data_IF_545726710621
#
_entry.id   IF_545726710621
#
_cell.length_a   1.000
_cell.length_b   1.000
_cell.length_c   1.000
_cell.angle_alpha   90.00
_cell.angle_beta   90.00
_cell.angle_gamma   90.00
#
_symmetry.space_group_name_H-M   'P 1'
#
loop_
_entity.id
_entity.type
_entity.pdbx_description
1 polymer ?
#
# COMPACT_ATOMS: atom_id res chain seq x y z
N UNK A 1 -7.81 12.25 -16.88
CA UNK A 1 -9.08 12.17 -17.20
C UNK A 1 -9.81 11.95 -15.68
N UNK A 2 -9.79 13.52 -15.37
CA UNK A 2 -10.37 13.71 -13.65
C UNK A 2 -11.49 12.86 -13.52
N UNK A 3 -10.70 11.50 -12.93
CA UNK A 3 -11.88 10.64 -12.47
C UNK A 3 -13.26 10.53 -11.44
N UNK A 4 -12.44 10.86 -10.44
CA UNK A 4 -12.89 11.48 -8.91
C UNK A 4 -13.78 13.42 -8.80
N UNK A 5 -13.25 13.80 -9.45
CA UNK A 5 -13.66 15.16 -9.46
C UNK A 5 -12.97 16.09 -8.27
N UNK A 6 -13.71 16.95 -7.81
CA UNK A 6 -13.56 17.72 -6.79
C UNK A 6 -12.73 17.33 -5.66
N UNK A 7 -13.57 16.43 -4.92
CA UNK A 7 -13.32 15.07 -3.95
C UNK A 7 -13.71 14.33 -3.95
N UNK A 8 -13.19 12.88 -3.32
CA UNK A 8 -13.11 11.71 -2.75
C UNK A 8 -13.71 11.37 -1.71
N UNK A 9 -14.50 10.07 -1.76
CA UNK A 9 -15.32 9.01 -0.65
C UNK A 9 -14.23 8.52 -0.69
N UNK A 10 -13.53 8.46 0.50
CA UNK A 10 -12.73 7.34 1.00
C UNK A 10 -13.62 5.93 1.96
N UNK A 11 -13.98 4.88 1.60
CA UNK A 11 -14.39 3.45 2.08
C UNK A 11 -13.15 2.72 2.65
N UNK A 12 -12.98 3.35 3.69
CA UNK A 12 -12.15 1.94 4.47
C UNK A 12 -12.77 0.71 4.64
N UNK A 13 -11.61 -0.03 3.91
CA UNK A 13 -11.46 -1.81 4.03
C UNK A 13 -9.99 -2.55 4.41
N UNK A 14 -10.22 -2.19 5.91
CA UNK A 14 -8.48 -2.66 6.57
C UNK A 14 -9.27 -3.67 7.70
N UNK A 15 -8.35 -4.94 7.45
CA UNK A 15 -8.48 -6.36 8.56
C UNK A 15 -6.49 -6.09 8.46
N UNK A 16 -6.28 -6.29 9.97
CA UNK A 16 -5.19 -6.46 10.00
C UNK A 16 -4.89 -8.21 10.48
N UNK A 17 -3.12 -8.25 9.72
CA UNK A 17 -2.77 -9.83 9.65
C UNK A 17 -3.72 -10.15 8.53
N UNK A 18 -4.11 -10.16 7.22
CA UNK A 18 -4.46 -10.17 6.25
C UNK A 18 -3.43 -10.40 4.76
N UNK A 19 -3.67 -11.53 4.25
CA UNK A 19 -2.19 -11.25 3.38
C UNK A 19 -3.60 -11.10 1.56
N UNK A 20 -3.35 -10.60 0.59
CA UNK A 20 -4.37 -10.08 -0.58
C UNK A 20 -5.69 -11.38 -0.65
N UNK A 21 -4.63 -12.50 -0.55
CA UNK A 21 -5.85 -13.73 -0.97
C UNK A 21 -6.94 -13.65 0.30
N UNK A 22 -6.73 -13.39 1.00
CA UNK A 22 -7.34 -13.40 2.62
C UNK A 22 -8.88 -12.49 1.97
N UNK A 23 -8.88 -11.80 1.02
CA UNK A 23 -10.04 -10.69 0.43
C UNK A 23 -10.70 -11.81 -0.70
N UNK A 24 -10.33 -12.31 -1.32
CA UNK A 24 -11.65 -13.44 -2.43
C UNK A 24 -12.51 -13.83 -1.52
N UNK A 25 -13.16 -14.46 -1.96
CA UNK A 25 -14.56 -15.16 -2.13
C UNK A 25 -14.26 -16.32 -1.52
N UNK A 26 -13.63 -16.85 -1.88
CA UNK A 26 -12.81 -18.31 -1.18
C UNK A 26 -12.76 -18.90 0.16
N UNK A 27 -12.71 -17.23 0.79
CA UNK A 27 -12.36 -16.67 2.49
C UNK A 27 -13.70 -16.78 3.16
N UNK A 28 -14.84 -16.46 2.08
CA UNK A 28 -16.05 -16.16 2.96
C UNK A 28 -16.55 -15.14 3.61
N UNK A 29 -16.35 -13.90 3.33
CA UNK A 29 -16.42 -12.34 4.13
C UNK A 29 -17.23 -11.92 3.12
N UNK A 30 -18.25 -10.81 3.96
CA UNK A 30 -18.59 -9.68 3.44
C UNK A 30 -17.57 -8.64 2.80
N UNK A 31 -16.40 -8.57 3.09
CA UNK A 31 -15.23 -7.52 2.49
C UNK A 31 -15.05 -8.30 1.17
N UNK A 32 -15.33 -9.23 0.33
CA UNK A 32 -14.67 -9.67 -0.37
C UNK A 32 -14.61 -9.38 -1.89
N UNK A 33 -13.35 -8.88 -2.77
CA UNK A 33 -12.80 -8.10 -3.65
C UNK A 33 -14.19 -8.61 -5.15
N UNK A 34 -14.96 -9.08 -5.23
CA UNK A 34 -15.88 -9.99 -6.18
C UNK A 34 -17.19 -9.40 -5.75
N UNK A 35 -17.54 -8.87 -4.42
CA UNK A 35 -18.37 -7.58 -4.60
C UNK A 35 -17.85 -6.31 -5.16
N UNK A 36 -16.79 -5.71 -5.78
CA UNK A 36 -16.53 -4.73 -6.53
C UNK A 36 -17.80 -4.45 -7.40
N UNK A 37 -18.31 -5.27 -8.13
CA UNK A 37 -19.12 -4.92 -8.92
C UNK A 37 -20.32 -4.64 -8.04
N UNK A 38 -20.60 -4.47 -6.66
CA UNK A 38 -21.87 -4.06 -6.03
C UNK A 38 -21.35 -2.91 -5.32
N UNK A 39 -20.14 -2.94 -5.31
CA UNK A 39 -19.42 -1.22 -4.81
C UNK A 39 -19.43 0.07 -5.33
N UNK A 40 -18.67 -0.34 -6.81
CA UNK A 40 -18.20 -0.06 -8.24
C UNK A 40 -17.31 1.42 -7.47
N UNK A 41 -16.27 1.34 -7.40
CA UNK A 41 -15.19 2.20 -6.64
C UNK A 41 -14.92 2.61 -7.88
N UNK A 42 -14.51 3.78 -7.66
CA UNK A 42 -13.83 4.50 -9.29
C UNK A 42 -12.06 4.01 -9.17
N UNK A 43 -11.66 4.06 -7.76
CA UNK A 43 -10.27 3.56 -7.73
C UNK A 43 -9.97 2.68 -6.92
N UNK A 44 -9.84 1.60 -6.39
CA UNK A 44 -9.07 0.61 -5.49
C UNK A 44 -7.59 0.71 -4.93
N UNK A 45 -7.43 0.82 -3.91
CA UNK A 45 -6.20 1.27 -3.30
C UNK A 45 -5.74 -0.08 -2.15
N UNK A 46 -4.88 -0.71 -2.92
CA UNK A 46 -4.40 -2.09 -2.49
C UNK A 46 -2.92 -2.29 -1.78
N UNK A 47 -3.14 -2.00 -0.37
CA UNK A 47 -2.23 -1.73 0.82
C UNK A 47 -1.23 -3.00 1.52
N UNK A 48 -0.92 -3.87 0.86
CA UNK A 48 -0.27 -5.12 1.54
C UNK A 48 1.10 -5.49 1.77
N UNK A 49 1.96 -5.43 2.32
CA UNK A 49 2.96 -5.75 2.50
C UNK A 49 3.98 -7.35 2.22
N UNK A 50 2.95 -7.76 2.23
CA UNK A 50 3.17 -9.24 2.12
C UNK A 50 3.04 -10.19 3.30
N UNK A 51 1.79 -10.37 4.22
CA UNK A 51 1.93 -11.19 4.96
C UNK A 51 2.37 -12.61 4.44
N UNK A 52 2.85 -13.27 5.02
CA UNK A 52 3.27 -14.53 4.71
C UNK A 52 3.13 -15.83 5.98
N UNK A 53 2.47 -15.45 6.65
CA UNK A 53 1.56 -16.56 7.65
C UNK A 53 0.15 -16.92 7.18
N UNK A 54 -0.65 -16.20 6.59
CA UNK A 54 -1.94 -16.46 6.43
C UNK A 54 -2.52 -17.44 5.59
N UNK A 55 -3.29 -18.88 6.18
CA UNK A 55 -3.76 -19.85 5.35
C UNK A 55 -3.86 -19.91 4.09
N UNK A 56 -3.91 -18.78 3.03
CA UNK A 56 -3.81 -19.13 1.76
C UNK A 56 -2.12 -18.74 1.21
N UNK A 57 -1.20 -18.01 1.93
CA UNK A 57 0.29 -17.72 2.27
C UNK A 57 1.20 -18.61 2.46
N UNK A 58 0.54 -19.40 3.79
CA UNK A 58 1.63 -19.80 5.05
C UNK A 58 2.48 -21.10 3.84
N UNK A 59 2.20 -22.13 3.01
CA UNK A 59 2.85 -22.79 2.64
C UNK A 59 3.77 -22.46 1.19
N UNK A 60 3.84 -20.97 0.59
CA UNK A 60 4.31 -20.69 -0.23
C UNK A 60 5.72 -20.27 0.26
N UNK A 61 6.69 -20.57 -0.58
CA UNK A 61 7.92 -20.00 0.83
C UNK A 61 8.89 -19.66 -0.98
N UNK A 62 9.95 -18.42 -0.63
CA UNK A 62 11.00 -18.26 -1.66
C UNK A 62 10.77 -17.71 -2.26
N UNK A 63 10.70 -18.52 -4.55
CA UNK A 63 9.90 -17.85 -5.01
C UNK A 63 8.72 -17.79 -5.35
N UNK A 64 8.31 -18.88 -4.72
CA UNK A 64 7.02 -18.88 -4.96
C UNK A 64 6.33 -18.33 -4.28
N UNK A 65 6.30 -17.60 -3.58
CA UNK A 65 5.69 -16.60 -2.23
C UNK A 65 5.31 -15.17 -3.45
N UNK A 66 6.52 -14.82 -3.78
CA UNK A 66 6.24 -13.94 -4.59
C UNK A 66 5.21 -14.09 -5.95
N UNK A 67 5.61 -15.54 -6.30
CA UNK A 67 4.74 -15.85 -8.02
C UNK A 67 3.85 -15.47 -6.72
N UNK A 68 2.56 -16.23 -6.23
CA UNK A 68 1.32 -16.24 -5.63
C UNK A 68 1.13 -15.06 -5.42
N UNK A 69 1.76 -13.64 -4.45
CA UNK A 69 1.87 -12.72 -4.48
C UNK A 69 1.69 -12.00 -5.88
N UNK A 70 2.01 -12.30 -6.94
CA UNK A 70 1.64 -11.76 -8.01
C UNK A 70 0.46 -12.15 -8.92
N UNK A 71 0.61 -13.62 -8.53
CA UNK A 71 -1.24 -14.42 -9.17
C UNK A 71 -3.13 -13.74 -8.23
N UNK A 72 -2.16 -13.42 -7.21
CA UNK A 72 -3.30 -12.70 -6.48
C UNK A 72 -3.48 -11.43 -6.68
N UNK A 73 -2.93 -10.60 -7.18
CA UNK A 73 -2.68 -8.96 -7.77
C UNK A 73 -3.20 -9.19 -9.26
N UNK A 74 -2.65 -9.80 -9.59
CA UNK A 74 -3.35 -10.40 -11.21
C UNK A 74 -4.91 -10.52 -11.10
N UNK A 75 -5.39 -11.09 -10.06
CA UNK A 75 -6.87 -11.55 -10.18
C UNK A 75 -7.48 -10.56 -9.90
N UNK A 76 -6.63 -9.67 -8.74
CA UNK A 76 -7.61 -8.65 -7.74
C UNK A 76 -7.85 -7.00 -9.01
N UNK A 77 -6.45 -7.19 -10.08
CA UNK A 77 -6.86 -6.40 -11.37
C UNK A 77 -7.92 -6.57 -12.12
N UNK A 78 -8.14 -8.30 -12.16
CA UNK A 78 -9.14 -8.79 -13.16
C UNK A 78 -10.29 -8.60 -12.59
N UNK A 79 -10.67 -8.64 -11.64
CA UNK A 79 -11.95 -8.06 -10.84
C UNK A 79 -12.15 -6.83 -11.08
N UNK A 80 -11.44 -5.73 -10.78
CA UNK A 80 -11.21 -4.41 -11.15
C UNK A 80 -11.84 -3.80 -12.59
N UNK A 81 -11.01 -4.71 -13.31
CA UNK A 81 -10.79 -4.47 -14.56
C UNK A 81 -12.92 -4.64 -14.93
N UNK A 82 -13.59 -5.41 -14.94
CA UNK A 82 -15.02 -5.80 -14.61
C UNK A 82 -15.66 -4.78 -14.29
N UNK A 83 -15.33 -3.70 -13.42
CA UNK A 83 -16.00 -2.90 -13.16
C UNK A 83 -15.53 -1.32 -13.56
N UNK A 84 -14.44 -1.18 -14.24
CA UNK A 84 -14.16 0.28 -14.83
C UNK A 84 -13.26 0.85 -13.43
N UNK A 85 -12.92 0.08 -12.72
CA UNK A 85 -12.21 0.12 -11.30
C UNK A 85 -10.89 0.40 -11.64
N UNK A 86 -9.84 1.42 -11.49
CA UNK A 86 -8.30 1.40 -11.69
C UNK A 86 -7.90 1.10 -10.47
N UNK A 87 -6.61 0.72 -10.29
CA UNK A 87 -5.86 -0.03 -9.07
C UNK A 87 -4.41 0.46 -9.14
N UNK A 88 -4.32 1.07 -7.49
CA UNK A 88 -3.17 1.53 -6.92
C UNK A 88 -2.78 0.66 -5.87
N UNK A 89 -1.42 0.05 -6.32
CA UNK A 89 -0.72 -0.86 -5.33
C UNK A 89 0.21 0.45 -4.32
N UNK A 90 0.09 0.27 -3.00
CA UNK A 90 1.20 0.98 -2.47
C UNK A 90 1.67 -0.27 -1.64
N UNK A 91 3.38 0.11 -1.71
CA UNK A 91 4.02 -0.60 -1.28
C UNK A 91 4.87 0.17 0.44
N UNK A 92 4.18 -1.05 1.11
CA UNK A 92 4.51 -0.33 2.52
C UNK A 92 5.88 -0.10 3.23
N UNK A 93 6.05 0.80 3.92
CA UNK A 93 7.27 0.56 4.68
C UNK A 93 8.13 -0.22 5.32
N UNK A 94 9.40 -0.20 5.18
CA UNK A 94 10.09 -0.87 5.73
C UNK A 94 9.49 -1.08 7.47
N UNK A 95 9.77 -2.33 8.04
CA UNK A 95 8.98 -2.51 9.17
C UNK A 95 10.68 -2.83 9.94
N UNK A 96 10.52 -2.37 11.50
CA UNK A 96 11.75 -2.68 12.64
C UNK A 96 12.17 -4.18 12.55
N UNK A 97 11.38 -4.98 12.71
CA UNK A 97 11.88 -5.90 12.72
C UNK A 97 12.07 -6.86 11.38
N UNK A 98 12.12 -6.55 10.15
CA UNK A 98 12.03 -7.35 9.04
C UNK A 98 13.48 -8.21 9.03
N UNK A 99 13.42 -9.25 9.08
CA UNK A 99 14.19 -10.33 8.93
C UNK A 99 14.07 -11.61 7.76
N UNK A 100 14.89 -11.56 6.97
CA UNK A 100 14.90 -12.68 6.39
C UNK A 100 15.35 -14.20 7.06
N UNK A 101 14.76 -15.01 7.13
CA UNK A 101 15.29 -16.39 8.49
C UNK A 101 15.66 -16.26 9.22
N UNK A 102 15.28 -15.57 10.33
CA UNK A 102 16.05 -15.21 11.58
C UNK A 102 16.68 -14.06 11.52
N UNK A 103 17.81 -14.26 10.93
CA UNK A 103 19.04 -13.28 10.29
C UNK A 103 18.31 -11.53 10.21
N UNK A 104 18.82 -10.45 11.15
CA UNK A 104 18.86 -9.32 10.54
C UNK A 104 19.05 -9.03 9.32
N UNK A 105 19.12 -8.35 8.81
CA UNK A 105 19.24 -8.05 7.18
C UNK A 105 20.11 -6.96 7.34
N UNK A 106 21.28 -7.09 6.71
CA UNK A 106 22.70 -5.86 6.23
C UNK A 106 21.65 -4.56 5.43
N UNK A 107 21.95 -3.43 5.75
CA UNK A 107 21.47 -2.42 5.15
C UNK A 107 22.15 -2.93 3.54
N UNK A 108 20.72 -3.35 2.97
CA UNK A 108 20.58 -3.44 1.88
C UNK A 108 21.32 -3.70 0.35
N UNK A 109 21.79 -5.05 -0.30
CA UNK A 109 22.08 -4.93 -1.47
C UNK A 109 21.12 -5.76 -2.73
N UNK A 110 20.74 -6.65 -2.81
CA UNK A 110 19.95 -7.71 -3.17
C UNK A 110 19.15 -8.46 -3.27
N UNK A 111 18.20 -8.17 -2.49
CA UNK A 111 16.38 -8.82 -1.84
C UNK A 111 15.54 -7.72 -1.43
N UNK A 112 14.49 -7.61 -2.47
CA UNK A 112 13.57 -6.24 -2.28
C UNK A 112 12.80 -7.07 -0.60
N UNK A 113 12.49 -5.89 0.16
CA UNK A 113 11.87 -6.06 1.00
C UNK A 113 10.44 -6.39 0.23
N UNK A 114 9.83 -8.02 1.23
CA UNK A 114 8.26 -7.61 1.17
C UNK A 114 7.75 -8.20 -0.61
N UNK A 115 6.31 -8.13 -0.41
CA UNK A 115 6.36 -7.95 -2.06
C UNK A 115 6.54 -6.84 -2.71
N UNK A 116 6.96 -5.65 -2.38
CA UNK A 116 7.15 -4.46 -2.93
C UNK A 116 7.98 -4.44 -4.37
N UNK A 117 8.66 -5.44 -4.83
CA UNK A 117 8.97 -5.81 -6.06
C UNK A 117 8.02 -6.17 -7.28
N UNK A 118 7.20 -7.00 -6.77
CA UNK A 118 6.11 -7.49 -6.93
C UNK A 118 5.06 -6.36 -7.54
N UNK A 119 4.71 -5.82 -7.10
CA UNK A 119 3.72 -4.29 -6.71
C UNK A 119 4.15 -3.82 -7.64
N UNK A 120 5.61 -3.40 -8.15
CA UNK A 120 6.29 -2.50 -8.46
C UNK A 120 6.06 -2.27 -10.39
N UNK A 121 6.75 -3.97 -10.54
CA UNK A 121 6.33 -4.41 -11.76
C UNK A 121 4.92 -4.68 -12.56
N UNK A 122 3.93 -4.14 -11.68
CA UNK A 122 2.51 -5.23 -12.60
C UNK A 122 2.27 -3.54 -13.47
N UNK A 123 2.04 -2.22 -13.15
CA UNK A 123 2.04 -1.46 -14.40
C UNK A 123 2.79 -1.56 -15.95
N UNK A 124 3.81 -2.75 -15.87
CA UNK A 124 4.47 -2.68 -17.18
C UNK A 124 3.09 -3.56 -17.85
N UNK A 125 2.41 -4.40 -17.25
CA UNK A 125 1.72 -4.76 -18.01
C UNK A 125 0.10 -4.47 -18.01
N UNK A 126 0.15 -3.15 -18.22
CA UNK A 126 -1.02 -2.26 -18.01
C UNK A 126 -0.56 -1.06 -18.99
N UNK A 127 -0.57 -0.81 -19.51
CA UNK A 127 -0.14 0.41 -20.31
C UNK A 127 -0.81 1.53 -20.53
N UNK A 128 -2.31 1.17 -20.54
CA UNK A 128 -3.29 2.23 -20.53
C UNK A 128 -3.31 3.24 -19.32
N UNK A 129 -2.80 2.64 -18.09
CA UNK A 129 -2.79 3.69 -16.86
C UNK A 129 -3.61 2.82 -16.16
N UNK A 130 -4.38 1.95 -16.40
CA UNK A 130 -5.57 1.01 -15.34
C UNK A 130 -4.85 1.14 -14.17
N UNK A 131 -3.68 0.50 -13.70
CA UNK A 131 -2.83 0.09 -12.64
C UNK A 131 -1.76 0.77 -12.89
N UNK A 132 -1.93 1.39 -11.24
CA UNK A 132 -0.19 2.10 -10.97
C UNK A 132 0.11 1.27 -9.47
N UNK A 133 1.64 1.82 -8.70
CA UNK A 133 2.18 1.75 -8.26
C UNK A 133 2.81 2.68 -7.36
N UNK A 134 2.68 3.19 -6.14
CA UNK A 134 3.32 3.92 -5.57
C UNK A 134 4.26 3.33 -4.09
N UNK A 135 5.18 3.96 -4.11
CA UNK A 135 6.29 3.34 -2.84
C UNK A 135 6.13 4.55 -1.71
N UNK A 136 5.88 4.10 -0.68
CA UNK A 136 5.84 5.10 0.91
C UNK A 136 7.51 5.65 1.44
N UNK A 137 7.91 4.48 0.60
CA UNK A 137 9.36 4.70 1.11
C UNK A 137 10.21 6.24 1.55
N UNK A 138 9.64 7.10 0.37
CA UNK A 138 10.22 8.45 0.21
C UNK A 138 10.15 8.85 1.38
N UNK A 139 8.75 8.87 2.14
CA UNK A 139 8.09 10.00 3.33
C UNK A 139 8.47 8.95 4.30
N UNK A 140 8.50 7.44 4.62
CA UNK A 140 8.17 6.73 5.63
C UNK A 140 9.45 5.51 6.01
N UNK A 141 10.17 5.26 4.92
CA UNK A 141 11.69 4.59 5.02
C UNK A 141 12.39 4.84 4.37
N UNK A 142 12.98 6.19 4.01
CA UNK A 142 13.72 7.01 3.34
C UNK A 142 15.43 6.08 3.22
N UNK A 143 15.82 5.82 1.89
CA UNK A 143 17.20 5.03 1.65
C UNK A 143 16.77 3.52 2.11
N UNK A 144 15.32 2.99 1.93
CA UNK A 144 14.91 1.71 2.27
C UNK A 144 14.86 1.51 3.87
N UNK A 145 14.84 2.86 4.74
CA UNK A 145 15.47 2.45 6.41
C UNK A 145 13.93 2.50 6.85
N UNK A 146 14.16 1.73 8.28
CA UNK A 146 12.83 1.82 9.37
C UNK A 146 13.70 3.28 9.95
N UNK A 147 12.50 4.39 10.50
CA UNK A 147 12.70 5.55 10.73
C UNK A 147 11.41 5.74 11.59
N UNK A 148 11.93 6.02 12.69
CA UNK A 148 11.05 6.29 14.23
C UNK A 148 10.47 7.60 14.28
N UNK A 149 11.26 8.63 13.94
CA UNK A 149 10.95 9.93 13.75
C UNK A 149 11.32 10.97 12.55
N UNK A 150 10.74 11.76 12.20
CA UNK A 150 11.08 12.95 11.29
C UNK A 150 11.38 14.04 11.94
N UNK A 151 11.97 15.27 11.13
CA UNK A 151 11.27 16.77 11.26
C UNK A 151 10.13 16.76 10.43
N UNK A 152 9.39 17.63 10.87
CA UNK A 152 8.45 18.33 10.46
C UNK A 152 8.15 19.59 10.77
N UNK A 153 7.04 20.12 9.68
CA UNK A 153 6.50 21.59 9.74
C UNK A 153 5.32 21.82 11.17
N UNK A 154 5.30 22.87 11.54
CA UNK A 154 4.29 23.27 12.52
C UNK A 154 2.82 22.40 12.10
N UNK A 155 2.71 22.54 10.76
CA UNK A 155 1.14 22.45 10.46
C UNK A 155 1.28 20.79 9.98
N UNK A 156 1.99 20.10 10.20
CA UNK A 156 2.11 19.07 10.17
C UNK A 156 1.50 18.11 11.44
N UNK A 157 0.36 17.15 11.26
CA UNK A 157 -0.47 16.41 12.32
C UNK A 157 0.92 15.51 13.36
N UNK A 158 1.12 15.99 15.04
CA UNK A 158 1.70 15.39 15.96
C UNK A 158 3.03 16.56 16.25
N UNK A 159 3.05 16.83 15.00
CA UNK A 159 4.36 17.45 15.11
C UNK A 159 4.77 18.83 16.33
N UNK A 160 5.60 18.16 17.18
CA UNK A 160 6.12 19.19 18.42
C UNK A 160 7.69 19.03 18.47
N UNK A 161 7.69 20.91 18.49
CA UNK A 161 9.04 21.29 18.13
C UNK A 161 10.10 21.01 17.05
N UNK A 162 9.41 20.73 16.15
CA UNK A 162 9.50 20.32 14.78
C UNK A 162 10.01 19.02 14.73
N UNK A 163 9.52 17.88 15.48
CA UNK A 163 9.70 16.75 15.17
C UNK A 163 8.75 15.84 15.40
N UNK A 164 8.43 14.90 14.98
CA UNK A 164 6.84 14.33 15.14
C UNK A 164 7.41 12.34 14.66
N UNK A 165 6.20 11.25 15.41
CA UNK A 165 6.44 9.97 15.58
C UNK A 165 6.23 9.61 13.75
N UNK A 166 6.86 8.80 12.82
CA UNK A 166 6.27 8.17 11.63
C UNK A 166 5.66 6.59 11.92
N UNK A 167 6.19 6.62 13.11
CA UNK A 167 5.58 5.03 14.03
C UNK A 167 5.42 5.35 15.55
N UNK A 168 4.22 4.05 15.45
CA UNK A 168 4.03 3.76 17.14
C UNK A 168 5.52 3.39 17.70
N UNK A 169 5.72 3.60 19.10
CA UNK A 169 6.54 2.88 19.79
C UNK A 169 6.56 1.41 19.61
N UNK A 170 7.85 0.55 19.96
CA UNK A 170 8.04 -0.78 19.58
C UNK A 170 6.32 -1.55 20.04
N UNK A 171 6.42 -2.49 18.98
CA UNK A 171 6.83 -3.13 17.97
C UNK A 171 7.15 -2.16 16.61
N UNK A 172 6.30 -0.89 16.25
CA UNK A 172 6.45 0.11 15.43
C UNK A 172 6.35 -0.04 14.45
N UNK A 173 5.02 -0.78 14.56
CA UNK A 173 4.20 -1.61 12.88
C UNK A 173 2.90 -0.33 12.34
N UNK A 174 2.82 0.30 13.31
CA UNK A 174 1.58 1.34 13.07
C UNK A 174 1.96 2.28 12.29
N UNK A 175 1.15 3.47 12.02
CA UNK A 175 1.73 4.42 11.49
C UNK A 175 1.07 5.67 12.51
N UNK A 176 2.03 6.59 13.03
CA UNK A 176 1.53 7.62 14.23
C UNK A 176 1.11 8.97 13.05
N UNK A 177 0.16 10.14 13.80
CA UNK A 177 -0.42 11.02 12.77
C UNK A 177 0.62 11.66 11.94
N UNK A 178 2.13 12.19 12.09
CA UNK A 178 2.54 12.82 10.95
C UNK A 178 2.65 11.54 10.23
N UNK A 179 3.24 10.05 10.32
CA UNK A 179 3.77 9.22 9.27
C UNK A 179 1.84 8.55 8.69
N UNK A 180 0.84 8.74 9.01
CA UNK A 180 0.14 8.59 8.73
C UNK A 180 -0.41 9.47 7.24
N UNK A 181 -0.35 10.88 8.05
CA UNK A 181 -0.48 12.33 6.96
C UNK A 181 0.77 12.47 6.09
N UNK A 182 1.55 12.08 6.41
CA UNK A 182 2.28 11.54 4.99
C UNK A 182 2.25 10.79 4.00
N UNK A 183 1.91 9.51 4.47
CA UNK A 183 0.97 8.48 3.49
C UNK A 183 0.02 8.81 3.16
N UNK A 184 -1.04 9.33 3.66
CA UNK A 184 -1.86 10.30 2.96
C UNK A 184 -2.14 10.85 1.54
N UNK A 185 -1.07 11.88 1.62
CA UNK A 185 -0.61 12.89 0.81
C UNK A 185 0.00 12.24 -0.36
N UNK A 186 0.85 11.15 0.00
CA UNK A 186 1.94 10.44 -1.08
C UNK A 186 0.81 9.86 -2.04
N UNK A 187 -0.41 9.09 -1.21
CA UNK A 187 -1.39 8.57 -2.11
C UNK A 187 -2.56 9.47 -2.76
N UNK A 188 -2.42 10.62 -2.52
CA UNK A 188 -3.32 11.36 -3.24
C UNK A 188 -2.66 12.31 -4.07
N UNK A 189 -0.91 12.60 -4.44
CA UNK A 189 -0.02 12.65 -5.00
C UNK A 189 -0.20 12.24 -6.09
N UNK A 190 -0.01 10.46 -5.95
CA UNK A 190 -0.02 9.62 -6.99
C UNK A 190 -1.42 9.78 -7.39
N UNK A 191 -2.56 9.88 -7.02
CA UNK A 191 -3.54 9.93 -7.59
C UNK A 191 -3.97 10.77 -8.78
N UNK A 192 -3.39 12.13 -8.13
CA UNK A 192 -3.27 13.55 -9.38
C UNK A 192 -2.29 13.34 -10.10
N UNK A 193 -0.92 12.75 -10.18
CA UNK A 193 -0.11 12.31 -11.11
C UNK A 193 -0.63 11.24 -12.44
N UNK A 194 -1.40 10.99 -11.71
CA UNK A 194 -2.50 9.37 -12.36
C UNK A 194 -3.35 10.34 -13.43
N UNK A 195 -3.46 11.65 -12.76
CA UNK A 195 -4.88 12.22 -13.49
C UNK A 195 -6.19 11.77 -12.86
N UNK A 196 -6.34 11.11 -12.13
CA UNK A 196 -7.85 10.30 -11.45
C UNK A 196 -8.15 11.43 -10.40
N UNK A 197 -7.47 12.15 -9.45
CA UNK A 197 -7.80 12.88 -8.84
C UNK A 197 -7.93 14.09 -9.20
N UNK A 198 -8.29 15.62 -9.21
CA UNK A 198 -7.27 17.06 -9.55
C UNK A 198 -6.46 17.50 -8.09
N UNK A 199 -5.70 17.85 -8.86
CA UNK A 199 -4.88 18.80 -7.52
C UNK A 199 -5.20 19.70 -7.02
N UNK A 200 -6.55 20.41 -7.38
CA UNK A 200 -7.36 21.28 -6.64
C UNK A 200 -8.19 20.85 -5.32
N UNK A 201 -8.09 19.41 -5.51
CA UNK A 201 -9.01 18.47 -4.28
C UNK A 201 -8.18 18.07 -3.16
N UNK A 202 -6.60 18.23 -3.28
CA UNK A 202 -5.54 17.73 -2.33
C UNK A 202 -5.31 18.93 -1.20
N UNK A 203 -6.04 18.50 -0.01
CA UNK A 203 -5.55 19.42 1.25
C UNK A 203 -4.64 18.98 1.60
N UNK A 204 -3.73 20.22 1.88
CA UNK A 204 -2.08 19.98 2.93
C UNK A 204 -1.90 20.77 4.45
N UNK A 205 -3.31 21.37 4.64
CA UNK A 205 -3.47 21.84 6.18
C UNK A 205 -3.60 23.00 5.20
#
# INVERSE_FOLDING_TARGET
MDLLGDAAEVVDRAHGGTALCDWFEEQGTDISLERLADWRPHVLVIDHSGNSFTPCIADHVGADYYRKYRMDAEYAIGLAAQTDTRVLFVAQPVSRTQKYDGVALPPFQDHPVGTNYVFAALPESFPDGSVRHVSTWPVLSPAGRFVQESTCAAHEPGCVDGTGFLRSPPPGGHLEPLGAWRYALLVADELVAAGWLSADAVSRG
#
